data_IF_961254417067
#
_entry.id   IF_961254417067
#
_cell.length_a   1.000
_cell.length_b   1.000
_cell.length_c   1.000
_cell.angle_alpha   90.00
_cell.angle_beta   90.00
_cell.angle_gamma   90.00
#
_symmetry.space_group_name_H-M   'P 1'
#
loop_
_entity.id
_entity.type
_entity.pdbx_description
1 polymer ?
#
# COMPACT_ATOMS: atom_id res chain seq x y z
N UNK A 1 -53.61 33.50 -50.66
CA UNK A 1 -53.88 34.40 -50.27
C UNK A 1 -53.36 34.79 -49.11
N UNK A 2 -52.24 35.89 -49.03
CA UNK A 2 -52.06 36.61 -47.84
C UNK A 2 -50.94 36.48 -46.87
N UNK A 3 -49.80 36.34 -47.23
CA UNK A 3 -48.86 37.37 -46.79
C UNK A 3 -48.62 38.02 -45.89
N UNK A 4 -47.25 37.52 -44.89
CA UNK A 4 -46.50 39.22 -43.99
C UNK A 4 -46.15 38.35 -43.13
N UNK A 5 -44.43 38.06 -43.27
CA UNK A 5 -43.57 39.34 -43.10
C UNK A 5 -43.38 39.78 -41.84
N UNK A 6 -42.35 39.25 -41.06
CA UNK A 6 -42.40 40.01 -40.16
C UNK A 6 -40.84 39.69 -39.90
N UNK A 7 -40.03 41.12 -39.76
CA UNK A 7 -38.28 41.37 -40.17
C UNK A 7 -38.15 40.70 -38.50
N UNK A 8 -37.31 40.50 -38.53
CA UNK A 8 -36.09 40.39 -37.06
C UNK A 8 -35.31 41.88 -36.77
N UNK A 9 -35.72 42.44 -35.57
CA UNK A 9 -34.90 43.15 -35.21
C UNK A 9 -33.64 42.87 -34.41
N UNK A 10 -32.52 42.81 -34.59
CA UNK A 10 -31.33 42.47 -34.13
C UNK A 10 -30.56 44.13 -33.76
N UNK A 11 -31.24 44.10 -32.70
CA UNK A 11 -30.20 45.26 -31.68
C UNK A 11 -29.35 45.06 -30.75
N UNK A 12 -28.38 44.57 -31.57
CA UNK A 12 -27.16 44.79 -30.95
C UNK A 12 -26.79 45.62 -29.85
N UNK A 13 -26.77 45.55 -28.15
CA UNK A 13 -26.27 46.29 -27.07
C UNK A 13 -24.75 46.49 -27.14
N UNK A 14 -24.42 47.66 -27.90
CA UNK A 14 -23.09 47.83 -27.59
C UNK A 14 -21.93 47.90 -26.61
N UNK A 15 -23.29 47.79 -25.37
CA UNK A 15 -22.34 47.51 -23.91
C UNK A 15 -22.27 45.73 -23.62
N UNK A 16 -22.48 44.95 -23.91
CA UNK A 16 -22.10 43.78 -24.27
C UNK A 16 -20.40 43.09 -24.85
N UNK A 17 -20.25 43.95 -25.77
CA UNK A 17 -18.90 43.91 -26.47
C UNK A 17 -18.06 44.32 -25.60
N UNK A 18 -17.93 45.33 -25.02
CA UNK A 18 -17.22 46.23 -24.21
C UNK A 18 -16.69 44.91 -22.67
N UNK A 19 -17.40 44.67 -22.32
CA UNK A 19 -17.64 43.38 -21.01
C UNK A 19 -16.36 42.47 -21.58
N UNK A 20 -17.20 41.66 -22.78
CA UNK A 20 -16.31 39.97 -23.13
C UNK A 20 -14.61 40.87 -23.50
N UNK A 21 -14.38 41.68 -24.39
CA UNK A 21 -13.25 42.54 -24.31
C UNK A 21 -12.16 42.35 -23.27
N UNK A 22 -12.66 43.53 -22.19
CA UNK A 22 -12.41 43.20 -21.05
C UNK A 22 -11.97 41.76 -20.07
N UNK A 23 -12.69 41.32 -19.88
CA UNK A 23 -12.42 39.77 -19.51
C UNK A 23 -11.73 38.78 -20.40
N UNK A 24 -11.89 38.99 -21.49
CA UNK A 24 -10.61 38.57 -22.21
C UNK A 24 -9.07 39.00 -22.21
N UNK A 25 -8.79 40.10 -21.95
CA UNK A 25 -7.65 41.64 -21.25
C UNK A 25 -7.11 40.31 -20.11
N UNK A 26 -8.02 40.56 -19.58
CA UNK A 26 -7.93 39.89 -17.63
C UNK A 26 -7.19 38.90 -17.81
N UNK A 27 -7.55 37.96 -18.24
CA UNK A 27 -7.29 36.47 -18.45
C UNK A 27 -6.02 36.43 -19.03
N UNK A 28 -5.58 37.16 -20.29
CA UNK A 28 -4.76 37.54 -21.05
C UNK A 28 -3.53 37.93 -20.33
N UNK A 29 -3.87 38.76 -19.21
CA UNK A 29 -2.70 39.32 -18.19
C UNK A 29 -2.56 38.72 -17.53
N UNK A 30 -3.31 37.56 -16.74
CA UNK A 30 -3.18 36.56 -15.85
C UNK A 30 -2.12 35.47 -16.27
N UNK A 31 -2.19 35.22 -17.61
CA UNK A 31 -1.56 33.98 -18.49
C UNK A 31 0.12 34.88 -18.75
N UNK A 32 0.40 35.80 -18.56
CA UNK A 32 1.67 36.12 -18.92
C UNK A 32 2.44 36.19 -17.60
N UNK A 33 1.59 36.72 -16.58
CA UNK A 33 2.05 36.94 -15.64
C UNK A 33 2.71 35.78 -14.45
N UNK A 34 2.36 34.54 -14.91
CA UNK A 34 1.83 33.21 -14.09
C UNK A 34 3.01 32.60 -14.66
N UNK A 35 3.16 32.66 -16.54
CA UNK A 35 3.93 32.02 -17.10
C UNK A 35 5.72 32.29 -17.05
N UNK A 36 6.31 33.60 -16.96
CA UNK A 36 6.74 34.22 -16.25
C UNK A 36 7.95 33.53 -15.19
N UNK A 37 7.08 32.90 -13.98
CA UNK A 37 7.45 33.34 -12.46
C UNK A 37 8.15 31.56 -12.28
N UNK A 38 7.74 30.73 -13.67
CA UNK A 38 8.56 29.26 -12.87
C UNK A 38 9.73 29.35 -13.46
N UNK A 39 10.40 29.71 -14.38
CA UNK A 39 12.27 29.26 -14.49
C UNK A 39 12.74 29.70 -13.41
N UNK A 40 12.24 30.84 -13.16
CA UNK A 40 13.26 31.59 -11.99
C UNK A 40 13.30 30.74 -11.07
N UNK A 41 12.37 30.00 -10.36
CA UNK A 41 12.17 28.84 -9.36
C UNK A 41 12.80 27.72 -9.48
N UNK A 42 12.87 27.26 -11.22
CA UNK A 42 13.27 26.05 -11.43
C UNK A 42 15.60 26.45 -11.11
N UNK A 43 15.83 27.33 -11.56
CA UNK A 43 16.75 27.58 -11.41
C UNK A 43 17.87 27.93 -9.54
N UNK A 44 17.11 27.85 -8.68
CA UNK A 44 17.41 28.44 -7.34
C UNK A 44 17.46 26.67 -7.33
N UNK A 45 16.78 25.65 -7.49
CA UNK A 45 16.76 24.66 -7.04
C UNK A 45 17.97 23.13 -6.81
N UNK A 46 18.62 24.01 -7.99
CA UNK A 46 20.14 23.48 -8.67
C UNK A 46 21.05 23.44 -7.67
N UNK A 47 20.73 24.50 -6.79
CA UNK A 47 22.44 24.53 -5.92
C UNK A 47 22.37 24.02 -4.28
N UNK A 48 21.18 23.53 -4.53
CA UNK A 48 20.72 22.52 -3.03
C UNK A 48 21.25 21.15 -3.41
N UNK A 49 22.02 20.69 -4.27
CA UNK A 49 22.61 19.37 -3.83
C UNK A 49 21.55 18.05 -3.77
N UNK A 50 20.54 18.11 -4.87
CA UNK A 50 20.19 17.31 -4.81
C UNK A 50 19.90 15.91 -5.87
N UNK A 51 20.68 15.20 -5.48
CA UNK A 51 21.34 13.85 -6.28
C UNK A 51 20.09 12.93 -6.49
N UNK A 52 19.99 13.58 -8.22
CA UNK A 52 18.98 12.51 -8.62
C UNK A 52 19.27 11.33 -8.79
N UNK A 53 18.44 10.53 -7.66
CA UNK A 53 18.62 9.11 -7.99
C UNK A 53 17.04 8.75 -8.70
N UNK A 54 16.92 8.13 -10.00
CA UNK A 54 15.46 7.85 -10.50
C UNK A 54 15.07 6.61 -9.84
N UNK A 55 13.95 7.08 -9.09
CA UNK A 55 12.96 6.22 -8.63
C UNK A 55 11.51 6.74 -8.69
N UNK A 56 10.84 6.03 -9.53
CA UNK A 56 9.31 5.83 -9.63
C UNK A 56 8.57 5.95 -8.35
N UNK A 57 7.71 7.02 -7.74
CA UNK A 57 7.29 7.55 -6.74
C UNK A 57 6.21 6.81 -7.00
N UNK A 58 5.71 6.26 -5.89
CA UNK A 58 4.65 5.92 -5.24
C UNK A 58 4.32 7.11 -3.71
N UNK A 59 3.69 8.13 -3.84
CA UNK A 59 2.79 8.74 -2.60
C UNK A 59 2.97 7.77 -1.46
N UNK A 60 3.41 7.19 -0.48
CA UNK A 60 3.19 7.16 0.75
C UNK A 60 3.28 7.81 1.36
N UNK A 61 3.01 9.01 2.30
CA UNK A 61 3.48 9.53 3.61
C UNK A 61 3.46 8.97 4.80
N UNK A 62 3.56 7.47 5.06
CA UNK A 62 4.12 7.25 5.91
C UNK A 62 5.78 6.95 6.29
N UNK A 63 6.38 7.59 7.16
CA UNK A 63 8.05 7.48 7.52
C UNK A 63 7.99 6.46 7.19
N UNK A 64 9.25 6.03 6.40
CA UNK A 64 9.57 4.58 5.99
C UNK A 64 10.31 3.89 7.00
N UNK A 65 9.92 3.46 8.17
CA UNK A 65 10.42 2.99 8.93
C UNK A 65 11.27 1.61 8.47
N UNK A 66 12.34 1.66 8.45
CA UNK A 66 13.52 0.25 8.41
C UNK A 66 13.06 -0.78 8.45
N UNK A 67 12.64 -1.89 8.02
CA UNK A 67 12.26 -2.55 8.50
C UNK A 67 13.08 -3.47 8.29
N UNK A 68 13.16 -5.18 9.09
CA UNK A 68 14.15 -6.11 9.04
C UNK A 68 13.21 -7.49 9.40
N UNK A 69 14.08 -8.29 9.25
CA UNK A 69 13.51 -9.89 9.25
C UNK A 69 14.09 -10.49 10.38
N UNK A 70 13.01 -11.64 10.59
CA UNK A 70 13.35 -12.28 11.91
C UNK A 70 12.39 -14.09 11.31
N UNK A 71 13.58 -14.75 10.86
CA UNK A 71 13.21 -16.00 10.27
C UNK A 71 12.97 -16.97 11.58
N UNK A 72 11.85 -17.54 10.73
CA UNK A 72 10.93 -18.53 11.99
C UNK A 72 11.72 -20.55 11.36
N UNK A 73 11.54 -21.16 12.47
CA UNK A 73 11.91 -22.18 12.05
C UNK A 73 10.87 -23.00 11.05
N UNK A 74 11.78 -24.03 10.17
CA UNK A 74 10.76 -24.76 9.17
C UNK A 74 9.61 -26.06 10.34
N UNK A 75 8.43 -25.63 10.07
CA UNK A 75 7.22 -26.44 10.24
C UNK A 75 6.43 -26.91 9.41
N UNK A 76 6.72 -28.98 9.81
CA UNK A 76 5.92 -29.48 9.12
C UNK A 76 4.69 -29.90 9.63
N UNK A 77 3.27 -30.02 9.15
CA UNK A 77 1.88 -30.71 9.88
C UNK A 77 1.22 -31.16 8.67
N UNK A 78 0.26 -32.48 9.17
CA UNK A 78 -0.45 -33.09 8.18
C UNK A 78 -1.82 -32.18 8.70
N UNK A 79 -2.27 -32.26 7.25
CA UNK A 79 -3.52 -31.22 6.42
C UNK A 79 -4.92 -32.37 6.89
N UNK A 80 -5.76 -31.85 7.39
CA UNK A 80 -7.21 -32.14 7.18
C UNK A 80 -7.51 -33.05 6.43
N UNK A 81 -6.90 -33.98 5.39
CA UNK A 81 -7.42 -34.86 4.55
C UNK A 81 -8.27 -36.02 4.37
N UNK A 82 -9.60 -36.31 4.13
CA UNK A 82 -10.21 -37.37 4.18
C UNK A 82 -9.61 -38.47 3.41
N UNK A 83 -8.47 -38.46 2.23
CA UNK A 83 -8.36 -39.53 1.63
C UNK A 83 -6.99 -40.31 1.68
N UNK A 84 -6.61 -39.33 1.56
CA UNK A 84 -4.64 -39.33 1.83
C UNK A 84 -4.16 -38.73 2.53
N UNK A 85 -3.20 -38.84 3.29
CA UNK A 85 -2.31 -38.03 4.15
C UNK A 85 -1.98 -37.50 3.53
N UNK A 86 -1.85 -35.39 3.84
CA UNK A 86 -1.09 -34.43 3.58
C UNK A 86 -0.02 -33.79 4.09
N UNK A 87 1.00 -33.85 3.69
CA UNK A 87 1.80 -32.87 4.55
C UNK A 87 2.29 -31.40 4.11
N UNK A 88 1.96 -30.65 5.44
CA UNK A 88 2.41 -29.08 4.80
C UNK A 88 3.84 -28.85 4.97
N UNK A 89 4.65 -28.66 4.26
CA UNK A 89 5.70 -27.90 5.48
C UNK A 89 6.09 -26.28 4.70
N UNK A 90 6.53 -25.53 5.66
CA UNK A 90 6.08 -23.99 5.96
C UNK A 90 7.57 -23.80 6.38
N UNK A 91 8.08 -22.76 5.87
CA UNK A 91 9.35 -21.55 6.20
C UNK A 91 8.70 -20.05 6.29
N UNK A 92 9.20 -19.50 7.17
CA UNK A 92 8.30 -18.14 6.92
C UNK A 92 9.53 -16.54 8.06
N UNK A 93 9.24 -15.72 7.32
CA UNK A 93 10.18 -14.86 8.37
C UNK A 93 9.03 -13.23 8.51
N UNK A 94 8.84 -13.00 9.97
CA UNK A 94 8.63 -11.78 10.32
C UNK A 94 8.72 -10.88 9.93
N UNK A 95 8.31 -9.98 9.20
CA UNK A 95 8.56 -8.67 8.88
C UNK A 95 8.39 -7.96 10.55
N UNK A 96 9.32 -7.00 10.63
CA UNK A 96 9.21 -6.20 11.62
C UNK A 96 10.29 -5.00 11.75
N UNK A 97 10.04 -3.65 12.45
CA UNK A 97 10.46 -2.51 12.65
C UNK A 97 12.45 -2.94 12.77
N UNK A 98 12.98 -2.35 12.17
CA UNK A 98 14.43 -2.54 12.25
C UNK A 98 15.32 -2.09 13.63
N UNK A 99 14.44 -1.01 14.32
CA UNK A 99 14.50 -0.76 15.43
C UNK A 99 14.42 -1.38 16.70
N UNK A 100 13.16 -2.37 16.63
CA UNK A 100 13.01 -3.60 17.47
C UNK A 100 13.55 -4.78 17.39
N UNK A 101 13.85 -5.33 16.00
CA UNK A 101 14.37 -6.61 15.94
C UNK A 101 14.69 -7.33 16.74
N UNK A 102 15.82 -7.06 17.56
CA UNK A 102 16.66 -7.97 18.98
C UNK A 102 15.25 -7.94 19.36
N UNK A 103 15.02 -6.69 20.22
CA UNK A 103 13.68 -7.14 21.30
C UNK A 103 12.73 -8.49 20.93
N UNK A 104 11.99 -8.08 19.35
CA UNK A 104 11.18 -9.08 18.93
C UNK A 104 11.24 -10.49 19.20
N UNK A 105 13.16 -10.30 18.55
CA UNK A 105 13.19 -11.83 18.12
C UNK A 105 13.82 -12.85 19.39
N UNK A 106 14.37 -12.13 20.58
CA UNK A 106 14.18 -12.45 21.54
C UNK A 106 12.90 -13.44 22.45
N UNK A 107 11.79 -12.17 22.52
CA UNK A 107 10.58 -12.53 22.50
C UNK A 107 9.56 -13.89 22.35
N UNK A 108 10.12 -13.79 20.41
CA UNK A 108 10.02 -15.02 20.05
C UNK A 108 10.30 -16.22 20.22
N UNK A 109 11.91 -15.88 20.35
CA UNK A 109 12.54 -16.99 20.81
C UNK A 109 11.42 -17.80 22.39
N UNK A 110 11.58 -16.98 23.31
CA UNK A 110 11.15 -17.48 24.86
C UNK A 110 9.90 -17.97 24.48
N UNK A 111 8.90 -17.39 23.70
CA UNK A 111 7.35 -17.91 23.30
C UNK A 111 7.82 -18.96 22.22
N UNK A 112 8.41 -19.52 21.76
CA UNK A 112 8.45 -20.35 20.23
C UNK A 112 7.43 -21.71 21.11
N UNK A 113 7.53 -22.05 22.09
CA UNK A 113 6.75 -23.43 21.83
C UNK A 113 4.94 -23.18 22.04
N UNK A 114 5.17 -21.67 22.34
CA UNK A 114 3.48 -21.05 22.27
C UNK A 114 3.08 -21.40 20.90
N UNK A 115 3.82 -20.77 19.79
CA UNK A 115 3.59 -20.13 18.66
C UNK A 115 3.81 -21.50 18.00
N UNK A 116 4.91 -22.29 17.96
CA UNK A 116 4.70 -23.70 17.13
C UNK A 116 3.21 -24.37 17.71
N UNK A 117 2.96 -24.33 18.61
CA UNK A 117 1.68 -25.05 18.78
C UNK A 117 0.27 -24.70 18.45
N UNK A 118 0.51 -23.23 18.02
CA UNK A 118 -0.78 -22.60 17.80
C UNK A 118 -1.19 -23.26 16.22
N UNK A 119 0.78 -23.16 15.74
CA UNK A 119 0.76 -23.06 14.23
C UNK A 119 0.19 -24.61 13.54
N UNK A 120 0.33 -25.02 14.61
CA UNK A 120 0.57 -26.86 14.44
C UNK A 120 -0.94 -26.93 14.66
N UNK A 121 -2.06 -26.92 15.17
CA UNK A 121 -3.14 -26.95 15.98
C UNK A 121 -4.25 -25.88 14.56
N UNK A 122 -3.39 -24.75 14.19
CA UNK A 122 -4.06 -24.03 13.03
C UNK A 122 -4.10 -24.52 11.93
N UNK A 123 -3.11 -25.14 11.29
CA UNK A 123 -2.82 -25.82 9.98
C UNK A 123 -3.59 -27.40 9.81
N UNK A 124 -3.16 -28.02 11.43
CA UNK A 124 -4.02 -29.02 11.01
C UNK A 124 -5.17 -29.18 10.71
N UNK A 125 -5.60 -28.58 11.30
CA UNK A 125 -7.62 -28.18 11.05
C UNK A 125 -7.72 -27.86 9.24
N UNK A 126 -6.87 -27.22 9.03
CA UNK A 126 -7.22 -27.35 7.00
C UNK A 126 -6.52 -27.92 6.00
N UNK A 127 -7.59 -28.22 5.38
CA UNK A 127 -7.33 -28.75 4.45
C UNK A 127 -6.96 -28.34 3.04
N UNK A 128 -6.46 -28.99 1.71
CA UNK A 128 -5.16 -28.38 0.88
C UNK A 128 -5.99 -27.57 0.26
N UNK A 129 -7.51 -27.39 0.12
CA UNK A 129 -8.38 -26.59 -0.54
C UNK A 129 -8.69 -24.89 -0.08
N UNK A 130 -8.40 -24.94 1.41
CA UNK A 130 -8.36 -24.21 1.90
C UNK A 130 -6.95 -23.00 1.67
N UNK A 131 -6.23 -24.20 1.83
CA UNK A 131 -4.32 -23.53 1.97
C UNK A 131 -3.95 -23.19 0.42
N UNK A 132 -4.42 -23.63 -0.37
CA UNK A 132 -4.35 -23.59 -2.29
C UNK A 132 -4.68 -22.37 -3.35
N UNK A 133 -3.49 -21.57 -3.49
CA UNK A 133 -3.49 -20.79 -4.50
C UNK A 133 -3.13 -19.11 -3.34
N UNK A 134 -2.95 -17.98 -4.09
CA UNK A 134 -2.38 -17.02 -3.32
C UNK A 134 -3.81 -16.60 -2.14
N UNK A 135 -4.63 -16.93 -2.57
CA UNK A 135 -6.08 -16.74 -1.63
C UNK A 135 -5.51 -17.09 -0.36
N UNK A 136 -5.26 -18.74 0.06
CA UNK A 136 -5.38 -19.41 0.95
C UNK A 136 -4.15 -19.07 1.91
N UNK A 137 -3.07 -18.88 0.91
CA UNK A 137 -1.48 -18.59 1.88
C UNK A 137 -1.50 -16.84 1.91
N UNK A 138 -2.29 -15.75 1.42
CA UNK A 138 -2.52 -15.03 2.02
C UNK A 138 -3.36 -14.63 3.33
N UNK A 139 -4.36 -15.96 3.31
CA UNK A 139 -5.10 -15.83 4.74
C UNK A 139 -4.38 -16.75 6.13
N UNK A 140 -3.50 -17.34 5.79
CA UNK A 140 -2.55 -17.74 6.62
C UNK A 140 -1.62 -16.90 7.35
N UNK A 141 -0.97 -15.72 6.06
CA UNK A 141 -0.07 -15.01 6.54
C UNK A 141 -0.58 -13.97 7.69
N UNK A 142 -2.28 -13.76 7.05
CA UNK A 142 -2.87 -12.81 8.08
C UNK A 142 -3.29 -13.30 9.74
N UNK A 143 -3.29 -14.55 9.42
CA UNK A 143 -3.75 -15.02 10.35
C UNK A 143 -2.52 -15.02 11.61
N UNK A 144 -1.41 -15.69 10.96
CA UNK A 144 -0.15 -15.65 11.50
C UNK A 144 -0.06 -14.49 12.26
N UNK A 145 0.51 -13.33 11.22
CA UNK A 145 0.62 -11.78 11.51
C UNK A 145 -0.29 -11.37 12.44
N UNK A 146 -1.54 -11.94 12.90
CA UNK A 146 -2.15 -11.52 13.96
C UNK A 146 -2.23 -12.20 15.42
N UNK A 147 -2.05 -13.34 15.30
CA UNK A 147 -1.47 -14.04 16.44
C UNK A 147 -0.32 -13.65 17.27
N UNK A 148 0.90 -13.56 16.35
CA UNK A 148 1.95 -13.05 16.37
C UNK A 148 1.29 -11.92 17.70
N UNK A 149 1.22 -10.87 17.10
CA UNK A 149 1.24 -9.35 17.35
C UNK A 149 0.07 -9.90 18.69
N UNK A 150 -1.17 -10.18 19.15
CA UNK A 150 -1.93 -10.76 20.05
C UNK A 150 -0.83 -11.05 21.19
N UNK A 151 0.14 -12.18 20.84
CA UNK A 151 1.31 -12.88 21.82
C UNK A 151 2.49 -12.00 21.91
N UNK A 152 2.89 -11.47 21.21
CA UNK A 152 3.92 -10.71 21.28
C UNK A 152 3.83 -9.52 22.58
N UNK A 153 2.64 -8.94 22.37
CA UNK A 153 2.55 -7.39 22.10
C UNK A 153 1.30 -7.17 23.54
N UNK A 154 1.39 -7.13 24.58
CA UNK A 154 0.16 -7.07 25.53
C UNK A 154 -0.25 -5.21 25.33
N UNK A 155 0.21 -4.77 24.81
CA UNK A 155 -0.17 -2.78 24.57
C UNK A 155 -0.84 -2.69 23.49
N UNK A 156 -1.01 -4.07 22.62
CA UNK A 156 -2.22 -3.77 21.49
C UNK A 156 -1.57 -2.85 20.12
N UNK A 157 -0.48 -2.69 20.32
CA UNK A 157 0.28 -1.92 19.18
C UNK A 157 1.08 -3.41 18.13
N UNK A 158 0.45 -3.28 16.95
CA UNK A 158 0.93 -4.32 16.18
C UNK A 158 2.62 -3.80 15.62
N UNK A 159 3.79 -4.51 15.71
CA UNK A 159 4.61 -4.36 15.37
C UNK A 159 5.55 -5.37 14.33
N UNK A 160 4.38 -6.50 14.42
CA UNK A 160 4.84 -7.31 12.91
C UNK A 160 4.35 -7.29 11.83
N UNK A 161 4.32 -6.63 11.18
CA UNK A 161 3.72 -6.06 10.11
C UNK A 161 3.46 -6.96 9.26
N UNK A 162 4.24 -8.25 8.94
CA UNK A 162 3.56 -9.24 7.59
C UNK A 162 4.52 -10.83 8.29
N UNK A 163 3.57 -11.34 7.55
CA UNK A 163 4.15 -12.81 7.76
C UNK A 163 4.59 -13.21 6.31
N UNK A 164 6.13 -13.53 5.89
CA UNK A 164 6.32 -13.72 4.39
C UNK A 164 6.97 -15.17 4.61
N UNK A 165 5.68 -15.78 3.37
CA UNK A 165 6.28 -17.45 3.08
C UNK A 165 7.65 -17.48 2.60
N UNK A 166 9.00 -17.94 3.03
CA UNK A 166 10.31 -18.52 2.12
C UNK A 166 9.59 -19.88 1.46
N UNK A 167 8.97 -21.10 2.09
CA UNK A 167 8.60 -22.26 1.64
C UNK A 167 7.05 -22.10 2.19
N UNK A 168 6.52 -22.51 1.04
CA UNK A 168 4.89 -23.46 1.63
C UNK A 168 4.74 -24.71 0.43
N UNK A 169 5.25 -25.69 0.98
CA UNK A 169 5.43 -26.95 0.21
C UNK A 169 4.16 -28.10 0.43
N UNK A 170 2.98 -28.60 0.15
CA UNK A 170 2.07 -29.48 0.44
C UNK A 170 3.05 -31.20 -0.35
N UNK A 171 2.87 -31.98 0.24
CA UNK A 171 3.54 -32.87 0.04
C UNK A 171 2.20 -34.40 0.32
#
# INVERSE_FOLDING_TARGET
MSDQDSQDDNSENPKSRRRGLILILCVAIIAVAGGFSMPFLAAQIQDLGFKKDSTVGSDDSGANEEVDYISFPEITVNLNEARHARFLRINFSLQVPASQKYKIEQDVTKKAPKFNNYIQVYLSDKTLEELSGSFGRNRVSRELRDYFNEVLFEDGIERVQDVLFNDFQVQ
#
